data_IF_752095845636
#
_entry.id   IF_752095845636
#
_cell.length_a   1.000
_cell.length_b   1.000
_cell.length_c   1.000
_cell.angle_alpha   90.00
_cell.angle_beta   90.00
_cell.angle_gamma   90.00
#
_symmetry.space_group_name_H-M   'P 1'
#
loop_
_entity.id
_entity.type
_entity.pdbx_description
1 polymer ?
#
# COMPACT_ATOMS: atom_id res chain seq x y z
N UNK A 1 43.88 46.48 9.16
CA UNK A 1 42.59 46.23 9.97
C UNK A 1 42.03 45.23 8.87
N UNK A 2 42.11 44.29 8.58
CA UNK A 2 40.75 43.22 7.66
C UNK A 2 41.62 41.59 7.77
N UNK A 3 40.56 41.26 8.91
CA UNK A 3 41.23 39.54 8.68
C UNK A 3 39.94 39.05 8.18
N UNK A 4 39.79 39.12 7.34
CA UNK A 4 38.63 38.10 6.07
C UNK A 4 38.74 36.84 6.43
N UNK A 5 37.88 36.16 7.74
CA UNK A 5 37.34 34.42 7.58
C UNK A 5 37.29 34.00 6.80
N UNK A 6 37.26 33.13 5.97
CA UNK A 6 36.07 32.37 4.99
C UNK A 6 36.28 30.89 4.98
N UNK A 7 35.12 30.73 5.51
CA UNK A 7 34.21 30.06 6.14
C UNK A 7 33.45 28.95 4.88
N UNK A 8 34.40 28.07 4.53
CA UNK A 8 34.23 27.00 3.93
C UNK A 8 33.26 25.83 4.35
N UNK A 9 31.66 26.38 4.22
CA UNK A 9 30.21 25.29 4.56
C UNK A 9 30.82 23.58 3.51
N UNK A 10 31.23 23.23 4.48
CA UNK A 10 30.94 21.54 3.64
C UNK A 10 29.36 21.36 3.41
N UNK A 11 29.13 21.33 2.49
CA UNK A 11 27.56 20.68 2.04
C UNK A 11 27.66 19.35 2.50
N UNK A 12 27.12 18.34 3.29
CA UNK A 12 26.96 16.92 3.27
C UNK A 12 25.70 16.69 2.76
N UNK A 13 25.44 16.42 1.38
CA UNK A 13 24.72 15.58 0.74
C UNK A 13 23.66 14.96 2.10
N UNK A 14 22.78 15.20 2.08
CA UNK A 14 21.99 13.53 2.94
C UNK A 14 21.22 13.71 2.41
N UNK A 15 21.08 11.87 1.37
CA UNK A 15 20.53 11.52 0.84
C UNK A 15 18.99 11.35 1.87
N UNK A 16 17.94 11.76 1.85
CA UNK A 16 16.84 11.07 2.55
C UNK A 16 15.97 10.72 1.35
N UNK A 17 15.16 9.40 1.98
CA UNK A 17 14.64 8.49 1.32
C UNK A 17 13.61 9.26 1.00
N UNK A 18 13.00 8.54 -0.67
CA UNK A 18 11.80 9.26 -1.43
C UNK A 18 10.79 8.39 -0.03
N UNK A 19 9.32 9.71 -0.52
CA UNK A 19 8.49 9.74 0.75
C UNK A 19 7.70 8.69 -0.33
N UNK A 20 6.94 7.91 0.14
CA UNK A 20 5.91 7.09 -1.23
C UNK A 20 6.29 5.95 -1.90
N UNK A 21 5.88 4.91 -2.57
CA UNK A 21 5.83 4.03 -3.48
C UNK A 21 6.10 4.93 -5.13
N UNK A 22 7.11 4.14 -5.62
CA UNK A 22 7.47 5.13 -6.90
C UNK A 22 6.58 4.64 -8.03
N UNK A 23 5.70 5.68 -8.94
CA UNK A 23 4.74 5.35 -9.50
C UNK A 23 5.41 4.71 -11.20
N UNK A 24 6.08 3.53 -10.81
CA UNK A 24 6.54 2.66 -12.12
C UNK A 24 5.60 1.43 -11.99
N UNK A 25 5.67 1.62 -13.42
CA UNK A 25 4.40 0.06 -13.44
C UNK A 25 5.13 -1.28 -13.37
N UNK A 26 6.17 -1.74 -12.66
CA UNK A 26 6.47 -2.76 -11.92
C UNK A 26 6.30 -2.68 -10.54
N UNK A 27 6.69 -1.67 -9.80
CA UNK A 27 5.96 -1.21 -8.55
C UNK A 27 5.00 -1.52 -8.23
N UNK A 28 3.85 -0.83 -9.18
CA UNK A 28 2.77 -0.42 -9.21
C UNK A 28 2.22 -1.80 -8.90
N UNK A 29 2.27 -2.57 -9.93
CA UNK A 29 1.50 -3.64 -10.11
C UNK A 29 2.36 -4.97 -9.37
N UNK A 30 2.93 -4.84 -8.54
CA UNK A 30 4.18 -5.54 -7.70
C UNK A 30 3.48 -5.89 -6.64
N UNK A 31 3.62 -4.26 -6.08
CA UNK A 31 3.68 -4.20 -4.72
C UNK A 31 4.73 -4.16 -3.91
N UNK A 32 5.80 -4.38 -4.84
CA UNK A 32 6.94 -5.50 -3.98
C UNK A 32 7.86 -4.27 -3.79
N UNK A 33 8.60 -3.81 -2.68
CA UNK A 33 9.21 -2.89 -2.23
C UNK A 33 11.36 -3.73 -2.28
N UNK A 34 11.00 -5.25 -3.17
CA UNK A 34 11.78 -5.51 -3.35
C UNK A 34 12.61 -5.24 -5.03
N UNK A 35 11.87 -4.39 -5.69
CA UNK A 35 12.01 -3.72 -7.10
C UNK A 35 13.25 -2.66 -6.37
N UNK A 36 13.58 -2.52 -4.94
CA UNK A 36 14.44 -1.63 -4.92
C UNK A 36 15.61 -2.66 -4.10
N UNK A 37 16.66 -2.34 -4.71
CA UNK A 37 17.73 -3.24 -4.12
C UNK A 37 17.58 -3.22 -2.62
N UNK A 38 17.85 -1.92 -2.01
CA UNK A 38 18.25 -1.82 -0.48
C UNK A 38 16.89 -2.39 0.36
N UNK A 39 16.01 -3.52 -0.21
CA UNK A 39 14.55 -4.03 0.39
C UNK A 39 15.58 -5.13 0.48
N UNK A 40 16.53 -6.17 -0.24
CA UNK A 40 17.12 -7.25 -0.67
C UNK A 40 16.98 -7.85 1.23
N UNK A 41 16.49 -9.47 1.48
CA UNK A 41 16.64 -10.27 2.51
C UNK A 41 15.90 -9.42 3.30
N UNK A 42 14.77 -8.36 3.45
CA UNK A 42 13.78 -7.89 3.99
C UNK A 42 12.40 -8.88 4.26
N UNK A 43 12.18 -9.37 3.23
CA UNK A 43 10.92 -9.99 3.44
C UNK A 43 10.42 -10.98 4.19
N UNK A 44 9.30 -10.85 4.43
CA UNK A 44 8.56 -11.43 5.84
C UNK A 44 7.38 -12.10 5.48
N UNK A 45 7.75 -13.68 5.62
CA UNK A 45 6.22 -15.17 4.88
C UNK A 45 5.45 -15.12 6.35
N UNK A 46 5.82 -14.37 7.44
CA UNK A 46 5.03 -14.23 8.74
C UNK A 46 3.66 -14.16 8.76
N UNK A 47 2.83 -14.35 9.65
CA UNK A 47 1.59 -13.47 9.55
C UNK A 47 1.75 -11.88 9.78
N UNK A 48 1.61 -10.97 9.06
CA UNK A 48 1.72 -9.84 9.62
C UNK A 48 1.18 -9.36 10.69
N UNK A 49 1.89 -8.39 11.89
CA UNK A 49 0.98 -7.66 13.00
C UNK A 49 0.15 -7.04 12.65
N UNK A 50 -0.42 -6.54 11.59
CA UNK A 50 -1.25 -5.48 10.78
C UNK A 50 -2.15 -6.30 10.06
N UNK A 51 -3.52 -5.42 10.63
CA UNK A 51 -4.94 -5.75 9.33
C UNK A 51 -5.33 -4.24 8.92
N UNK A 52 -6.29 -4.60 7.64
CA UNK A 52 -7.17 -3.81 7.47
C UNK A 52 -8.48 -4.20 7.97
N UNK A 53 -9.11 -3.01 8.79
CA UNK A 53 -10.52 -2.98 8.96
C UNK A 53 -11.37 -1.95 8.21
N UNK A 54 -12.51 -2.78 7.27
CA UNK A 54 -13.09 -2.46 6.74
C UNK A 54 -14.82 -1.78 7.37
N UNK A 55 -15.21 -0.40 7.51
CA UNK A 55 -16.37 -0.31 8.72
C UNK A 55 -17.48 -0.65 7.92
N UNK A 56 -17.48 -0.99 7.03
CA UNK A 56 -19.10 -1.02 6.32
C UNK A 56 -18.84 -3.10 5.68
N UNK A 57 -19.79 -3.68 5.72
CA UNK A 57 -19.64 -4.98 5.18
C UNK A 57 -20.06 -5.03 3.76
N UNK A 58 -20.53 -3.93 3.29
CA UNK A 58 -21.36 -4.08 1.73
C UNK A 58 -20.65 -2.66 1.38
N UNK A 59 -20.67 -2.53 -0.10
CA UNK A 59 -20.62 -1.04 -0.74
C UNK A 59 -21.74 -1.00 -1.51
N UNK A 60 -22.40 0.95 -1.68
CA UNK A 60 -22.91 0.89 -2.70
C UNK A 60 -21.94 1.89 -3.74
N UNK A 61 -22.48 1.93 -4.93
CA UNK A 61 -22.01 2.71 -6.00
C UNK A 61 -21.77 4.05 -5.45
N UNK A 62 -20.79 4.91 -5.50
CA UNK A 62 -20.83 6.24 -5.46
C UNK A 62 -21.07 6.20 -3.96
N UNK A 63 -21.29 5.85 -3.33
CA UNK A 63 -21.04 5.73 -1.25
C UNK A 63 -19.75 5.50 -0.96
N UNK A 64 -18.78 6.37 -0.57
CA UNK A 64 -17.44 6.48 0.08
C UNK A 64 -17.49 5.26 1.25
N UNK A 65 -16.76 4.61 1.55
CA UNK A 65 -16.71 3.74 2.79
C UNK A 65 -15.09 3.85 3.07
N UNK A 66 -15.08 3.78 4.68
CA UNK A 66 -13.73 3.84 5.02
C UNK A 66 -13.13 2.77 5.88
N UNK A 67 -12.09 2.60 5.17
CA UNK A 67 -11.12 1.02 5.65
C UNK A 67 -10.05 1.93 6.09
N UNK A 68 -9.53 1.43 7.39
CA UNK A 68 -8.33 1.98 8.44
C UNK A 68 -7.09 0.37 8.35
N UNK A 69 -5.94 0.87 8.08
CA UNK A 69 -4.75 -0.31 7.99
C UNK A 69 -4.30 0.67 9.47
N UNK A 70 -3.83 -0.68 10.31
CA UNK A 70 -3.78 -0.85 11.52
C UNK A 70 -2.82 -2.03 12.27
N UNK A 71 -1.66 -1.48 13.00
CA UNK A 71 -1.46 -2.61 13.98
C UNK A 71 -2.36 -3.25 14.73
N UNK A 72 -2.00 -4.46 15.64
CA UNK A 72 -2.61 -5.22 15.81
C UNK A 72 -2.87 -5.15 17.60
N UNK A 73 -1.19 -4.29 17.94
CA UNK A 73 -1.33 -3.18 19.08
C UNK A 73 -0.33 -2.41 19.32
N UNK A 74 -0.62 -1.63 20.47
CA UNK A 74 0.57 -0.40 20.32
C UNK A 74 1.52 -0.08 19.78
N UNK A 75 2.16 -1.10 20.07
CA UNK A 75 3.99 -1.37 19.68
C UNK A 75 4.23 -2.11 17.57
N UNK A 76 2.70 -2.42 17.55
CA UNK A 76 3.10 -2.74 15.81
C UNK A 76 2.42 -1.64 14.93
N UNK A 77 4.00 -0.75 14.84
CA UNK A 77 3.90 0.41 13.77
C UNK A 77 4.53 0.14 12.97
N UNK A 78 4.19 1.11 11.53
CA UNK A 78 4.60 0.70 10.37
C UNK A 78 5.23 2.15 9.79
N UNK A 79 6.30 2.19 8.93
CA UNK A 79 6.56 3.44 8.08
C UNK A 79 5.80 3.89 6.81
N UNK A 80 6.09 2.58 6.15
CA UNK A 80 5.64 2.72 4.61
C UNK A 80 4.30 1.71 4.56
N UNK A 81 3.32 2.00 3.26
CA UNK A 81 2.69 1.09 2.83
C UNK A 81 2.54 1.50 1.52
N UNK A 82 1.67 0.13 0.68
CA UNK A 82 0.99 0.15 -0.48
C UNK A 82 -0.40 -0.15 -0.18
N UNK A 83 -1.70 -0.01 -1.00
CA UNK A 83 -2.45 -0.31 -0.16
C UNK A 83 -3.57 -0.17 -2.07
N UNK A 84 -4.34 -1.08 -2.24
CA UNK A 84 -4.39 -1.46 -3.78
C UNK A 84 -6.26 -2.30 -3.35
N UNK A 85 -7.36 -1.67 -4.08
CA UNK A 85 -8.31 -2.28 -3.94
C UNK A 85 -8.38 -3.45 -5.11
N UNK A 86 -9.06 -4.87 -5.03
CA UNK A 86 -8.87 -6.05 -5.78
C UNK A 86 -10.22 -5.97 -6.25
N UNK A 87 -10.53 -6.48 -7.33
CA UNK A 87 -11.08 -7.63 -7.30
C UNK A 87 -11.13 -8.97 -6.60
N UNK A 88 -12.12 -9.61 -6.19
CA UNK A 88 -11.57 -10.49 -5.12
C UNK A 88 -11.86 -12.07 -6.08
N UNK A 89 -12.78 -12.17 -6.29
CA UNK A 89 -13.81 -12.85 -7.61
C UNK A 89 -14.37 -12.88 -9.11
N UNK A 90 -14.69 -13.72 -9.10
CA UNK A 90 -15.52 -13.36 -10.44
C UNK A 90 -13.97 -12.97 -12.09
N UNK A 91 -14.71 -12.16 -12.95
CA UNK A 91 -13.85 -12.97 -14.37
C UNK A 91 -12.92 -11.34 -14.37
N UNK A 92 -13.22 -10.63 -13.02
CA UNK A 92 -12.36 -9.06 -13.11
C UNK A 92 -11.16 -9.44 -12.19
N UNK A 93 -11.25 -10.67 -11.43
CA UNK A 93 -10.47 -11.39 -10.46
C UNK A 93 -9.07 -10.54 -10.75
N UNK A 94 -7.78 -9.93 -9.46
CA UNK A 94 -6.97 -9.42 -9.65
C UNK A 94 -7.19 -8.00 -10.27
N UNK A 95 -8.00 -7.52 -11.04
CA UNK A 95 -8.04 -6.22 -11.32
C UNK A 95 -7.94 -5.39 -10.46
N UNK A 96 -7.91 -4.23 -10.24
CA UNK A 96 -8.14 -3.11 -9.61
C UNK A 96 -9.26 -2.53 -9.37
N UNK A 97 -10.14 -1.97 -8.47
CA UNK A 97 -11.76 -1.34 -8.72
C UNK A 97 -11.96 -0.08 -7.81
N UNK A 98 -12.57 0.70 -8.39
CA UNK A 98 -12.92 2.06 -8.05
C UNK A 98 -11.49 3.09 -7.20
N UNK A 99 -11.69 4.03 -6.72
CA UNK A 99 -10.92 4.97 -6.05
C UNK A 99 -10.99 5.57 -4.87
N UNK A 100 -9.54 5.38 -4.41
CA UNK A 100 -9.62 6.68 -3.31
C UNK A 100 -9.71 7.81 -3.14
N UNK A 101 -10.20 8.59 -2.33
CA UNK A 101 -10.89 9.64 -1.73
C UNK A 101 -9.92 10.58 -0.95
N UNK A 102 -9.25 11.83 -1.09
CA UNK A 102 -9.02 12.57 0.11
C UNK A 102 -10.11 12.96 0.77
N UNK A 103 -10.60 12.49 1.78
CA UNK A 103 -11.69 13.28 2.49
C UNK A 103 -10.72 13.62 3.79
N UNK A 104 -10.02 13.24 4.36
CA UNK A 104 -9.43 13.47 5.63
C UNK A 104 -7.68 14.36 5.13
N UNK A 105 -7.83 15.53 6.16
CA UNK A 105 -6.19 16.16 6.08
C UNK A 105 -5.10 15.60 6.42
N UNK A 106 -5.24 14.03 7.16
CA UNK A 106 -4.13 13.76 8.22
C UNK A 106 -2.34 13.34 7.40
N UNK A 107 -2.53 13.94 5.90
CA UNK A 107 -1.27 14.12 5.27
C UNK A 107 -0.42 13.00 5.35
N UNK A 108 -1.04 11.77 6.23
CA UNK A 108 0.17 10.60 6.05
C UNK A 108 -0.17 9.52 4.69
N UNK A 109 -0.61 9.78 3.88
CA UNK A 109 -0.51 9.35 2.62
C UNK A 109 -0.66 9.75 1.30
N UNK A 110 -0.35 9.46 -0.12
CA UNK A 110 -0.86 10.29 -1.47
C UNK A 110 -1.26 8.44 -2.09
N UNK A 111 -1.93 9.01 -3.32
CA UNK A 111 -2.06 8.57 -4.45
C UNK A 111 -0.47 8.15 -5.39
N UNK A 112 -0.61 6.39 -4.70
CA UNK A 112 0.95 5.94 -5.80
C UNK A 112 1.20 6.63 -7.22
N UNK A 113 -0.06 6.63 -7.78
CA UNK A 113 -0.35 7.31 -8.96
C UNK A 113 -0.98 8.38 -9.00
N UNK A 114 -1.18 9.45 -9.48
CA UNK A 114 -2.28 10.14 -9.22
C UNK A 114 -3.47 10.72 -10.43
N UNK A 115 -2.89 9.76 -11.75
CA UNK A 115 -3.75 9.58 -12.52
C UNK A 115 -5.20 8.49 -12.18
N UNK A 116 -4.75 7.13 -11.71
CA UNK A 116 -5.41 6.33 -11.75
C UNK A 116 -6.36 6.18 -10.37
N UNK A 117 -5.41 6.59 -9.08
CA UNK A 117 -5.95 7.12 -7.85
C UNK A 117 -6.79 5.32 -7.07
N UNK A 118 -6.21 4.36 -7.65
CA UNK A 118 -6.70 2.97 -7.29
C UNK A 118 -5.74 2.48 -6.55
N UNK A 119 -4.76 2.95 -6.10
CA UNK A 119 -3.48 2.94 -5.12
C UNK A 119 -3.10 4.43 -4.20
N UNK A 120 -3.13 3.91 -3.27
CA UNK A 120 -2.24 4.83 -2.26
C UNK A 120 -0.88 3.87 -1.33
N UNK A 121 -0.35 5.31 -1.62
CA UNK A 121 1.60 5.36 0.06
C UNK A 121 1.39 6.08 0.62
N UNK A 122 2.34 5.97 1.37
CA UNK A 122 2.67 6.94 2.82
C UNK A 122 2.72 8.26 1.85
N UNK A 123 3.12 8.94 2.13
CA UNK A 123 3.86 10.64 2.28
C UNK A 123 4.67 11.05 2.78
N UNK A 124 5.25 10.13 3.84
CA UNK A 124 6.20 10.40 4.71
C UNK A 124 6.62 8.72 5.58
N UNK A 125 8.09 8.56 5.92
CA UNK A 125 8.73 7.81 6.70
C UNK A 125 7.99 7.57 8.35
N UNK A 126 7.36 8.66 8.98
CA UNK A 126 7.12 8.40 10.19
C UNK A 126 6.06 7.11 10.26
N UNK A 127 6.52 6.93 11.71
CA UNK A 127 6.16 5.73 12.63
C UNK A 127 4.25 5.79 12.53
N UNK A 128 3.70 4.97 11.73
CA UNK A 128 2.54 5.29 11.79
C UNK A 128 1.84 3.78 13.00
N UNK A 129 0.55 4.02 13.54
CA UNK A 129 0.25 3.53 14.31
C UNK A 129 -1.26 2.81 13.05
N UNK A 130 -1.70 4.00 12.74
CA UNK A 130 -3.40 3.67 11.97
C UNK A 130 -2.72 4.63 10.65
N UNK A 131 -3.51 4.42 9.56
CA UNK A 131 -3.61 4.95 8.78
C UNK A 131 -5.25 4.83 8.25
N UNK A 132 -6.08 6.00 8.04
CA UNK A 132 -7.76 5.92 7.44
C UNK A 132 -7.65 6.72 6.42
N UNK A 133 -8.81 5.65 5.72
CA UNK A 133 -8.34 5.78 4.20
C UNK A 133 -9.90 5.80 3.57
N UNK A 134 -10.44 6.67 2.40
CA UNK A 134 -11.52 6.65 2.13
C UNK A 134 -11.75 6.22 0.67
N UNK A 135 -12.70 5.16 0.15
CA UNK A 135 -12.74 4.93 -1.17
C UNK A 135 -14.38 4.67 -1.72
N UNK A 136 -13.91 4.32 -2.90
CA UNK A 136 -15.55 4.43 -3.32
C UNK A 136 -15.85 3.73 -4.89
N UNK A 137 -16.32 3.07 -5.55
CA UNK A 137 -16.89 2.74 -6.43
C UNK A 137 -17.97 3.17 -7.55
N UNK A 138 -17.07 4.06 -8.55
CA UNK A 138 -18.54 4.84 -9.58
C UNK A 138 -18.93 4.24 -10.67
N UNK A 139 -17.64 2.54 -10.99
CA UNK A 139 -18.20 2.69 -12.10
C UNK A 139 -19.62 1.29 -11.68
N UNK A 140 -19.73 0.55 -11.65
CA UNK A 140 -20.60 -0.52 -11.22
C UNK A 140 -20.47 -1.33 -9.82
N UNK A 141 -21.27 -2.00 -9.68
CA UNK A 141 -21.45 -2.91 -8.09
C UNK A 141 -21.32 -4.16 -8.47
N UNK A 142 -20.95 -5.42 -9.20
CA UNK A 142 -20.65 -6.49 -9.75
C UNK A 142 -19.33 -7.11 -9.14
N UNK A 143 -18.62 -6.17 -8.36
CA UNK A 143 -17.11 -6.65 -7.93
C UNK A 143 -17.25 -6.43 -6.82
N UNK A 144 -16.65 -7.97 -5.82
CA UNK A 144 -16.72 -8.19 -4.36
C UNK A 144 -14.70 -7.70 -4.53
N UNK A 145 -15.05 -6.49 -3.12
CA UNK A 145 -13.65 -5.45 -3.46
C UNK A 145 -13.28 -6.03 -2.30
N UNK A 146 -11.66 -6.86 -2.33
CA UNK A 146 -10.65 -6.70 -1.22
C UNK A 146 -9.51 -5.88 -0.98
N UNK A 147 -9.18 -5.03 -0.08
CA UNK A 147 -8.26 -4.39 -0.18
C UNK A 147 -7.03 -5.00 0.11
N UNK A 148 -5.87 -5.05 -0.37
CA UNK A 148 -4.64 -5.60 -0.13
C UNK A 148 -3.48 -4.62 -0.13
N UNK A 149 -2.71 -5.06 1.05
CA UNK A 149 -1.27 -4.25 1.18
C UNK A 149 -0.34 -4.77 1.32
N UNK A 150 0.70 -3.75 0.91
CA UNK A 150 2.04 -4.18 1.35
C UNK A 150 2.05 -3.48 2.16
N UNK A 151 2.57 -3.71 3.72
CA UNK A 151 3.68 -3.00 5.00
C UNK A 151 4.98 -3.36 5.08
N UNK A 152 5.51 -1.71 5.82
CA UNK A 152 6.92 -1.91 5.83
C UNK A 152 7.12 -1.52 7.13
N UNK A 153 7.78 -2.02 7.84
CA UNK A 153 7.82 -1.65 9.22
C UNK A 153 9.60 -1.20 9.63
N UNK A 154 10.30 -1.37 8.66
CA UNK A 154 11.94 -1.03 8.11
C UNK A 154 12.30 -1.29 6.53
N UNK A 155 13.13 -0.76 6.71
CA UNK A 155 13.98 -1.24 5.34
C UNK A 155 14.03 -2.72 5.27
N UNK A 156 14.27 -3.62 6.54
CA UNK A 156 14.48 -4.98 5.41
C UNK A 156 13.84 -6.12 6.47
N UNK A 157 12.24 -5.31 6.76
CA UNK A 157 11.27 -5.65 7.54
C UNK A 157 9.92 -5.23 6.66
N UNK A 158 9.36 -5.84 5.81
CA UNK A 158 8.41 -6.00 5.19
C UNK A 158 7.14 -7.37 4.42
N UNK A 159 5.78 -6.78 4.40
CA UNK A 159 4.96 -8.10 4.24
C UNK A 159 4.29 -7.74 2.70
N UNK A 160 4.81 -8.22 1.86
CA UNK A 160 4.00 -8.25 0.15
C UNK A 160 2.95 -8.31 0.29
N UNK A 161 1.74 -7.47 -0.04
CA UNK A 161 0.02 -8.20 -0.22
C UNK A 161 -0.30 -8.74 0.74
N UNK A 162 0.63 -9.47 1.92
CA UNK A 162 -0.04 -10.27 2.97
C UNK A 162 -1.03 -9.53 4.04
N UNK A 163 -1.11 -8.32 3.65
CA UNK A 163 -2.41 -7.74 4.35
C UNK A 163 -3.80 -7.49 3.72
N UNK A 164 -4.35 -8.90 3.78
CA UNK A 164 -5.96 -8.55 2.80
C UNK A 164 -7.09 -7.86 4.07
N UNK A 165 -7.64 -7.27 3.55
CA UNK A 165 -9.18 -7.02 3.99
C UNK A 165 -10.01 -8.10 3.81
N UNK A 166 -11.21 -8.87 4.78
CA UNK A 166 -12.33 -9.76 4.48
C UNK A 166 -13.11 -8.73 3.13
N UNK A 167 -13.33 -9.40 2.12
CA UNK A 167 -13.57 -8.72 0.93
C UNK A 167 -15.02 -8.54 1.27
N UNK A 168 -15.63 -7.54 0.36
CA UNK A 168 -16.77 -6.50 0.64
C UNK A 168 -17.49 -6.58 -0.48
N UNK A 169 -18.54 -7.15 -0.76
CA UNK A 169 -19.67 -7.41 -1.74
C UNK A 169 -20.47 -6.07 -2.17
N UNK A 170 -20.78 -5.90 -2.93
CA UNK A 170 -22.35 -4.89 -3.23
C UNK A 170 -23.15 -5.03 -2.45
N UNK A 171 -23.97 -4.32 -1.70
CA UNK A 171 -25.03 -4.52 -0.89
C UNK A 171 -26.40 -4.88 -1.52
N UNK A 172 -26.32 -4.87 -2.83
CA UNK A 172 -27.37 -5.08 -3.73
C UNK A 172 -27.01 -6.85 -3.81
N UNK A 173 -25.83 -7.11 -3.62
CA UNK A 173 -25.69 -9.16 -3.83
C UNK A 173 -26.03 -9.29 -2.57
N UNK A 174 -24.96 -8.87 -1.60
CA UNK A 174 -24.98 -9.24 -0.44
C UNK A 174 -24.59 -8.40 0.80
N UNK A 175 -26.12 -8.17 1.59
CA UNK A 175 -25.66 -6.42 2.22
C UNK A 175 -25.13 -7.39 3.94
N UNK A 176 -25.05 -8.61 4.40
CA UNK A 176 -24.83 -8.92 5.26
C UNK A 176 -22.86 -9.10 5.42
N UNK A 177 -22.65 -8.67 4.06
CA UNK A 177 -20.90 -9.02 3.79
C UNK A 177 -20.63 -10.33 3.91
N UNK A 178 -19.75 -10.88 3.06
CA UNK A 178 -18.69 -12.60 3.12
C UNK A 178 -18.53 -12.69 5.16
N UNK A 179 -19.32 -13.85 5.21
CA UNK A 179 -19.11 -14.76 6.31
C UNK A 179 -18.26 -15.86 6.15
N UNK A 180 -17.93 -15.85 7.19
CA UNK A 180 -16.84 -17.09 7.39
C UNK A 180 -14.90 -16.94 6.36
N UNK A 181 -14.92 -16.19 6.40
CA UNK A 181 -13.73 -15.46 5.42
C UNK A 181 -12.82 -16.16 5.94
N UNK A 182 -11.82 -17.06 5.12
CA UNK A 182 -10.51 -17.28 5.09
C UNK A 182 -9.50 -16.95 4.45
N UNK A 183 -8.61 -16.28 5.23
CA UNK A 183 -7.29 -15.43 4.08
C UNK A 183 -6.53 -16.62 3.68
N UNK A 184 -6.28 -16.64 2.61
CA UNK A 184 -5.26 -17.22 1.68
C UNK A 184 -4.07 -17.62 2.21
N UNK A 185 -3.41 -18.65 2.16
CA UNK A 185 -2.05 -18.44 2.83
C UNK A 185 -1.24 -17.35 2.56
N UNK A 186 0.12 -17.03 2.93
CA UNK A 186 1.04 -15.85 2.58
C UNK A 186 1.80 -17.02 1.52
N UNK A 187 1.92 -16.32 1.02
CA UNK A 187 2.99 -16.77 -0.63
C UNK A 187 4.30 -15.76 -0.88
N UNK A 188 5.26 -16.14 -1.58
CA UNK A 188 5.88 -15.44 -2.14
C UNK A 188 5.73 -14.62 -3.21
N UNK A 189 6.10 -13.22 -3.49
CA UNK A 189 5.61 -12.30 -4.48
C UNK A 189 6.55 -13.04 -5.26
N UNK A 190 5.58 -13.35 -6.82
CA UNK A 190 7.26 -13.27 -7.77
C UNK A 190 8.51 -12.87 -7.94
N UNK A 191 9.15 -13.85 -8.35
CA UNK A 191 11.09 -12.97 -8.67
C UNK A 191 10.33 -11.69 -8.99
N UNK A 192 11.49 -10.35 -8.57
CA UNK A 192 11.26 -9.14 -9.23
C UNK A 192 11.99 -9.92 -10.87
N UNK A 193 11.82 -9.06 -11.57
CA UNK A 193 12.22 -9.01 -12.90
C UNK A 193 13.72 -8.67 -12.56
N UNK A 194 15.13 -8.85 -12.47
CA UNK A 194 16.19 -8.62 -12.58
C UNK A 194 16.14 -7.95 -13.81
N UNK A 195 16.78 -6.81 -14.55
CA UNK A 195 17.18 -6.59 -15.53
C UNK A 195 18.48 -7.33 -16.25
N UNK A 196 18.26 -8.37 -16.58
CA UNK A 196 19.48 -8.71 -17.54
C UNK A 196 20.35 -7.64 -17.81
N UNK A 197 21.40 -7.27 -17.51
CA UNK A 197 22.85 -7.09 -17.79
C UNK A 197 23.17 -7.59 -19.02
N UNK A 198 21.98 -7.32 -20.18
CA UNK A 198 23.16 -7.84 -21.54
C UNK A 198 24.53 -6.89 -21.33
N UNK A 199 24.92 -7.94 -21.16
CA UNK A 199 26.42 -8.00 -21.60
C UNK A 199 27.10 -7.69 -22.76
N UNK A 200 27.04 -6.78 -23.74
CA UNK A 200 27.46 -6.42 -24.65
C UNK A 200 29.03 -6.43 -24.48
N UNK A 201 29.79 -7.68 -24.56
CA UNK A 201 31.25 -7.86 -24.78
C UNK A 201 31.08 -9.32 -26.47
#
# INVERSE_FOLDING_TARGET
>A
MYLLLNMLSLITVIIAWPDGAPCIHAVFESMNPLEAVEHQGGLQLTIPPYHIAVRQKCYWINQPIELTLKGNTSIDRFRGFAIQPISYKGPNRGKRVGQFLRLDDNGSWQQQCFRFKNSVTHSHDEKKKQIKLWWKNDLNDDDYVQFVATVVKAQREFWVKSIKSIPIPPCRIERNGIQGYIPDPITPPPPVRQFARDFVI
#
